data_IF_340217318445
#
_entry.id   IF_340217318445
#
_cell.length_a   1.000
_cell.length_b   1.000
_cell.length_c   1.000
_cell.angle_alpha   90.00
_cell.angle_beta   90.00
_cell.angle_gamma   90.00
#
_symmetry.space_group_name_H-M   'P 1'
#
loop_
_entity.id
_entity.type
_entity.pdbx_description
1 polymer ?
#
# COMPACT_ATOMS: atom_id res chain seq x y z
N UNK A 1 -12.56 1.40 49.53
CA UNK A 1 -12.48 0.91 48.21
C UNK A 1 -12.21 2.27 47.15
N UNK A 2 -12.92 3.41 47.09
CA UNK A 2 -12.63 4.01 45.86
C UNK A 2 -11.06 4.54 46.07
N UNK A 3 -10.24 4.17 46.62
CA UNK A 3 -8.45 4.69 46.64
C UNK A 3 -8.22 3.48 45.48
N UNK A 4 -8.38 2.59 45.26
CA UNK A 4 -7.79 1.41 44.42
C UNK A 4 -8.49 1.98 43.11
N UNK A 5 -9.78 2.02 42.26
CA UNK A 5 -10.85 2.12 41.12
C UNK A 5 -9.73 4.04 40.52
N UNK A 6 -9.42 4.37 41.43
CA UNK A 6 -9.19 5.55 41.07
C UNK A 6 -7.34 5.36 40.44
N UNK A 7 -6.64 4.64 41.67
CA UNK A 7 -5.42 4.06 40.97
C UNK A 7 -5.25 3.91 39.67
N UNK A 8 -6.02 2.70 39.50
CA UNK A 8 -6.11 2.04 38.36
C UNK A 8 -6.08 2.64 36.85
N UNK A 9 -7.78 3.56 37.19
CA UNK A 9 -7.27 4.99 35.79
C UNK A 9 -6.46 5.60 35.58
N UNK A 10 -5.76 5.94 37.18
CA UNK A 10 -4.37 7.00 36.35
C UNK A 10 -3.42 5.82 36.07
N UNK A 11 -3.26 4.63 36.60
CA UNK A 11 -2.18 4.24 35.45
C UNK A 11 -2.70 3.43 34.14
N UNK A 12 -3.90 3.40 33.73
CA UNK A 12 -4.26 3.35 32.67
C UNK A 12 -3.92 4.60 31.22
N UNK A 13 -4.53 5.61 32.15
CA UNK A 13 -4.17 6.49 31.92
C UNK A 13 -2.54 6.88 31.31
N UNK A 14 -1.24 6.99 32.00
CA UNK A 14 -0.25 6.65 31.81
C UNK A 14 0.23 5.73 30.96
N UNK A 15 -0.36 4.69 30.62
CA UNK A 15 -0.08 3.82 29.72
C UNK A 15 -0.52 4.42 28.31
N UNK A 16 -1.92 5.19 28.21
CA UNK A 16 -2.07 5.53 26.92
C UNK A 16 -1.16 6.80 26.53
N UNK A 17 -0.36 7.73 27.77
CA UNK A 17 0.65 8.87 27.43
C UNK A 17 1.67 7.85 26.75
N UNK A 18 2.45 7.02 27.41
CA UNK A 18 3.58 6.35 26.83
C UNK A 18 3.29 5.99 25.20
N UNK A 19 1.83 4.98 25.05
CA UNK A 19 1.76 4.84 23.99
C UNK A 19 1.23 6.26 22.42
N UNK A 20 1.03 7.59 23.40
CA UNK A 20 1.38 8.93 22.56
C UNK A 20 2.61 9.11 22.27
N UNK A 21 4.20 8.66 22.85
CA UNK A 21 5.04 8.89 22.75
C UNK A 21 5.75 7.92 21.78
N UNK A 22 5.14 6.36 22.11
CA UNK A 22 5.83 5.41 21.09
C UNK A 22 4.78 5.49 19.72
N UNK A 23 4.17 6.58 19.35
CA UNK A 23 3.56 6.49 18.09
C UNK A 23 2.16 5.95 18.15
N UNK A 24 1.88 4.95 18.62
CA UNK A 24 1.05 3.85 18.72
C UNK A 24 -0.61 4.26 18.44
N UNK A 25 -0.97 6.03 19.21
CA UNK A 25 -2.25 6.27 18.93
C UNK A 25 -1.57 7.31 18.53
N UNK A 26 -2.69 7.98 17.88
CA UNK A 26 -2.83 9.47 18.01
C UNK A 26 -3.59 10.37 18.85
N UNK A 27 -2.84 11.70 19.37
CA UNK A 27 -3.17 12.46 20.19
C UNK A 27 -4.61 12.52 20.81
N UNK A 28 -5.43 12.83 19.40
CA UNK A 28 -6.59 13.21 19.18
C UNK A 28 -7.65 12.06 19.65
N UNK A 29 -7.37 10.84 19.35
CA UNK A 29 -8.03 9.44 19.83
C UNK A 29 -7.83 9.41 21.33
N UNK A 30 -6.57 9.66 21.80
CA UNK A 30 -5.89 9.34 23.15
C UNK A 30 -6.79 10.29 23.97
N UNK A 31 -6.79 11.38 23.62
CA UNK A 31 -7.68 12.05 24.67
C UNK A 31 -9.11 11.87 24.46
N UNK A 32 -9.63 11.39 23.28
CA UNK A 32 -10.75 10.91 23.79
C UNK A 32 -11.34 9.45 24.55
N UNK A 33 -10.29 8.46 24.08
CA UNK A 33 -10.29 7.10 25.21
C UNK A 33 -9.68 8.01 27.06
N UNK A 34 -9.05 9.09 26.97
CA UNK A 34 -8.85 8.86 28.60
C UNK A 34 -10.25 10.02 29.24
N UNK A 35 -10.56 10.61 28.14
CA UNK A 35 -12.19 11.13 28.82
C UNK A 35 -13.01 9.94 29.17
N UNK A 36 -13.37 8.86 28.04
CA UNK A 36 -14.00 7.58 28.37
C UNK A 36 -13.31 6.87 29.61
N UNK A 37 -11.88 6.89 30.17
CA UNK A 37 -11.66 5.92 31.33
C UNK A 37 -11.88 6.91 32.45
N UNK A 38 -11.67 8.14 32.70
CA UNK A 38 -11.94 8.82 33.90
C UNK A 38 -13.72 9.30 34.14
N UNK A 39 -14.71 8.57 33.41
CA UNK A 39 -15.80 8.80 33.13
C UNK A 39 -16.70 7.45 33.66
N UNK A 40 -15.93 6.28 33.04
CA UNK A 40 -15.92 5.16 33.09
C UNK A 40 -16.59 4.69 35.25
N UNK A 41 -17.72 3.78 34.69
CA UNK A 41 -18.31 3.78 36.27
C UNK A 41 -18.01 2.67 37.03
N UNK A 42 -17.18 1.76 35.82
CA UNK A 42 -16.01 0.37 36.66
C UNK A 42 -14.99 0.37 36.42
N UNK A 43 -14.00 -0.49 36.53
CA UNK A 43 -12.67 -0.81 36.79
C UNK A 43 -12.65 -1.54 35.31
N UNK A 44 -13.85 -2.48 35.31
CA UNK A 44 -13.65 -3.50 33.88
C UNK A 44 -14.10 -2.63 32.73
N UNK A 45 -14.89 -1.43 32.89
CA UNK A 45 -15.31 -0.58 31.95
C UNK A 45 -13.90 0.25 31.20
N UNK A 46 -13.50 0.70 32.39
CA UNK A 46 -12.22 1.50 32.22
C UNK A 46 -10.99 0.77 31.45
N UNK A 47 -10.92 -0.18 31.36
CA UNK A 47 -10.16 -1.48 30.94
C UNK A 47 -10.71 -2.11 29.39
N UNK A 48 -12.07 -1.70 29.42
CA UNK A 48 -11.97 -2.35 28.13
C UNK A 48 -12.21 -1.14 26.92
N UNK A 49 -11.96 0.40 27.84
CA UNK A 49 -12.16 1.30 27.19
C UNK A 49 -10.59 1.71 26.48
N UNK A 50 -10.12 1.27 27.16
CA UNK A 50 -8.25 1.53 27.29
C UNK A 50 -7.84 -0.16 26.22
N UNK A 51 -8.26 -0.86 26.22
CA UNK A 51 -7.62 -1.87 25.08
C UNK A 51 -8.37 -1.22 23.89
N UNK A 52 -9.35 -0.48 23.91
CA UNK A 52 -9.90 -0.01 22.61
C UNK A 52 -8.19 0.92 22.19
N UNK A 53 -7.96 1.46 22.75
CA UNK A 53 -6.46 1.97 22.56
C UNK A 53 -5.37 1.29 21.94
N UNK A 54 -5.02 -0.15 22.26
CA UNK A 54 -4.26 -1.50 22.28
C UNK A 54 -4.26 -2.10 20.23
N UNK A 55 -5.76 -1.58 20.11
CA UNK A 55 -6.09 -2.32 18.64
C UNK A 55 -5.26 -2.14 17.35
N UNK A 56 -4.63 -0.97 17.30
CA UNK A 56 -3.18 -0.44 16.07
C UNK A 56 -2.20 -0.10 16.40
N UNK A 57 -1.41 -1.42 16.55
CA UNK A 57 -0.33 -1.36 15.72
C UNK A 57 -0.49 -0.54 14.24
N UNK A 58 -0.18 0.49 13.34
CA UNK A 58 -0.03 0.43 12.11
C UNK A 58 1.17 -0.25 11.67
N UNK A 59 1.31 -1.72 12.21
CA UNK A 59 2.21 -2.48 11.52
C UNK A 59 1.68 -2.59 9.93
N UNK A 60 2.64 -1.53 9.27
CA UNK A 60 2.26 -1.56 8.16
C UNK A 60 2.81 -0.61 6.58
N UNK A 61 3.49 -0.90 5.87
CA UNK A 61 3.95 0.02 5.02
C UNK A 61 2.63 1.07 4.10
N UNK A 62 2.53 2.15 4.84
CA UNK A 62 1.53 2.78 3.97
C UNK A 62 2.09 4.07 3.49
N UNK A 63 1.19 4.67 2.13
CA UNK A 63 1.32 5.57 1.49
C UNK A 63 0.24 5.91 0.99
N UNK A 64 0.27 7.29 0.59
CA UNK A 64 -0.49 8.08 -0.18
C UNK A 64 -1.01 7.28 -1.59
N UNK A 65 -1.82 6.05 -1.94
CA UNK A 65 -2.37 6.02 -2.94
C UNK A 65 -3.47 6.48 -3.78
N UNK A 66 -2.24 7.44 -4.72
CA UNK A 66 -2.68 7.92 -5.80
C UNK A 66 -3.50 7.03 -6.80
N UNK A 67 -4.68 6.36 -6.55
CA UNK A 67 -5.71 5.93 -7.66
C UNK A 67 -5.58 6.17 -8.58
N UNK A 68 -5.02 5.56 -9.86
CA UNK A 68 -5.32 5.61 -11.02
C UNK A 68 -6.42 4.94 -10.98
N UNK A 69 -7.85 5.92 -11.47
CA UNK A 69 -9.06 5.78 -11.62
C UNK A 69 -8.83 4.85 -11.90
N UNK A 70 -9.77 3.23 -11.42
CA UNK A 70 -10.52 1.92 -12.62
C UNK A 70 -11.48 3.00 -13.10
N UNK A 71 -11.23 3.16 -14.15
CA UNK A 71 -12.53 3.62 -14.74
C UNK A 71 -13.32 2.41 -15.60
N UNK A 72 -14.34 2.02 -16.03
CA UNK A 72 -15.35 0.99 -16.62
C UNK A 72 -14.68 1.12 -18.34
N UNK A 73 -13.06 1.69 -18.38
CA UNK A 73 -13.05 1.99 -19.59
C UNK A 73 -12.20 0.77 -19.84
N UNK A 74 -12.51 0.04 -20.83
CA UNK A 74 -12.03 -0.93 -21.59
C UNK A 74 -10.60 -0.67 -22.60
N UNK A 75 -9.99 -0.77 -22.82
CA UNK A 75 -8.55 -0.64 -23.59
C UNK A 75 -8.14 -2.33 -24.40
N UNK A 76 -8.16 -2.23 -25.82
CA UNK A 76 -8.29 -3.76 -26.52
C UNK A 76 -7.24 -3.30 -27.51
N UNK A 77 -6.31 -4.43 -27.48
CA UNK A 77 -5.23 -4.27 -28.45
C UNK A 77 -5.58 -4.43 -29.62
N UNK A 78 -4.74 -3.46 -30.43
CA UNK A 78 -5.02 -3.46 -31.97
C UNK A 78 -3.45 -3.75 -32.51
N UNK A 79 -3.60 -4.79 -33.22
CA UNK A 79 -2.32 -5.38 -34.13
C UNK A 79 -1.97 -4.68 -34.69
N UNK A 80 -0.62 -4.05 -35.16
CA UNK A 80 0.18 -3.58 -36.00
C UNK A 80 0.62 -4.38 -37.30
N UNK A 81 -0.04 -5.00 -38.05
CA UNK A 81 0.47 -5.43 -39.36
C UNK A 81 1.66 -5.13 -40.00
N UNK A 82 2.29 -3.87 -39.95
CA UNK A 82 3.50 -3.12 -40.22
C UNK A 82 4.17 -3.41 -39.50
N UNK A 83 4.78 -3.40 -38.37
CA UNK A 83 5.41 -4.01 -37.26
C UNK A 83 5.47 -5.72 -37.10
N UNK A 84 4.02 -5.91 -37.63
CA UNK A 84 4.42 -7.42 -37.32
C UNK A 84 4.89 -8.61 -38.69
N UNK A 85 5.83 -9.43 -38.17
CA UNK A 85 6.20 -10.36 -39.06
C UNK A 85 6.40 -11.81 -38.38
N UNK A 86 6.84 -12.87 -39.46
CA UNK A 86 6.74 -13.95 -39.21
C UNK A 86 8.22 -14.20 -40.03
N UNK A 87 8.89 -15.26 -38.55
CA UNK A 87 10.55 -15.46 -39.44
C UNK A 87 10.13 -17.09 -40.17
N UNK A 88 9.66 -17.85 -38.96
CA UNK A 88 9.00 -19.16 -38.95
C UNK A 88 8.34 -19.26 -38.32
N UNK A 89 7.42 -20.09 -39.14
CA UNK A 89 5.61 -20.69 -38.47
C UNK A 89 5.45 -21.27 -37.36
N UNK A 90 6.33 -22.73 -37.77
CA UNK A 90 7.22 -23.50 -36.89
C UNK A 90 7.79 -22.89 -35.59
N UNK A 91 8.22 -21.45 -35.19
CA UNK A 91 8.99 -21.48 -34.25
C UNK A 91 7.88 -20.59 -33.08
N UNK A 92 8.86 -20.07 -32.05
CA UNK A 92 7.85 -19.85 -30.65
C UNK A 92 7.47 -18.29 -31.14
N UNK A 93 6.21 -18.13 -30.59
CA UNK A 93 5.60 -16.64 -31.16
C UNK A 93 5.80 -15.77 -30.09
N UNK A 94 6.92 -14.53 -30.40
CA UNK A 94 7.14 -13.67 -29.42
C UNK A 94 6.29 -12.24 -29.97
N UNK A 95 5.46 -11.74 -28.23
CA UNK A 95 4.87 -10.68 -28.48
C UNK A 95 5.45 -9.19 -28.01
N UNK A 96 5.68 -8.21 -28.94
CA UNK A 96 5.50 -6.91 -28.28
C UNK A 96 4.31 -5.73 -28.32
N UNK A 97 4.31 -5.45 -27.22
CA UNK A 97 3.17 -4.49 -26.56
C UNK A 97 3.34 -3.41 -26.39
N UNK A 98 2.52 -2.39 -27.31
CA UNK A 98 3.14 -0.79 -27.24
C UNK A 98 2.09 0.05 -26.28
N UNK A 99 2.06 0.58 -25.37
CA UNK A 99 1.05 0.90 -24.45
C UNK A 99 1.42 1.38 -23.21
N UNK A 100 0.53 1.92 -22.21
CA UNK A 100 0.50 1.71 -21.08
C UNK A 100 0.15 0.14 -20.52
N UNK A 101 1.40 -0.24 -19.64
CA UNK A 101 1.35 -1.44 -18.83
C UNK A 101 0.48 -2.13 -17.80
N UNK A 102 -0.25 -0.66 -17.37
CA UNK A 102 -1.17 -1.57 -16.62
C UNK A 102 -2.47 -1.97 -17.56
N UNK A 103 -2.69 -1.18 -18.35
CA UNK A 103 -3.97 -2.07 -19.45
C UNK A 103 -3.57 -3.18 -19.94
N UNK A 104 -1.98 -2.98 -20.39
CA UNK A 104 -1.72 -4.48 -21.29
C UNK A 104 -1.81 -5.56 -20.12
N UNK A 105 -1.22 -5.29 -19.19
CA UNK A 105 -1.05 -6.35 -17.78
C UNK A 105 -2.66 -6.99 -17.55
N UNK A 106 -3.65 -6.23 -18.05
CA UNK A 106 -5.28 -6.28 -17.25
C UNK A 106 -5.38 -6.93 -18.76
N UNK A 107 -5.11 -7.08 -19.83
CA UNK A 107 -5.70 -7.94 -20.29
C UNK A 107 -5.35 -9.35 -20.97
N UNK A 108 -3.96 -9.03 -20.54
CA UNK A 108 -3.00 -10.37 -20.53
C UNK A 108 -3.49 -11.22 -19.59
N UNK A 109 -4.45 -11.31 -18.49
CA UNK A 109 -5.08 -11.85 -17.85
C UNK A 109 -5.97 -12.73 -18.32
N UNK A 110 -7.00 -12.18 -19.17
CA UNK A 110 -7.78 -13.13 -20.31
C UNK A 110 -7.22 -14.27 -20.58
N UNK A 111 -5.93 -14.26 -20.87
CA UNK A 111 -5.38 -15.27 -21.86
C UNK A 111 -4.12 -15.78 -20.60
N UNK A 112 -3.67 -15.40 -20.05
CA UNK A 112 -2.14 -15.42 -19.22
C UNK A 112 -2.34 -15.65 -17.80
N UNK A 113 -3.57 -15.87 -17.48
CA UNK A 113 -3.51 -15.91 -15.78
C UNK A 113 -3.08 -17.12 -15.47
N UNK A 114 -2.29 -17.21 -14.16
CA UNK A 114 -1.47 -18.12 -13.73
C UNK A 114 -0.43 -18.74 -15.05
N UNK A 115 -0.28 -18.60 -16.03
CA UNK A 115 0.81 -18.80 -17.04
C UNK A 115 2.20 -18.64 -17.39
N UNK A 116 2.49 -17.18 -16.50
CA UNK A 116 3.90 -16.78 -16.40
C UNK A 116 4.87 -17.88 -15.85
N UNK A 117 5.83 -17.98 -16.30
CA UNK A 117 7.19 -18.48 -15.41
C UNK A 117 7.71 -17.21 -14.83
N UNK A 118 7.93 -16.62 -15.19
CA UNK A 118 8.76 -15.69 -15.02
C UNK A 118 8.64 -14.04 -15.41
N UNK A 119 8.73 -13.20 -14.04
CA UNK A 119 8.20 -11.90 -15.12
C UNK A 119 9.77 -10.49 -14.41
N UNK A 120 10.05 -10.03 -15.32
CA UNK A 120 11.39 -9.19 -15.22
C UNK A 120 10.85 -8.22 -15.19
N UNK A 121 10.99 -6.80 -14.49
CA UNK A 121 10.89 -5.58 -14.60
C UNK A 121 12.09 -5.03 -14.10
N UNK A 122 12.55 -3.44 -14.90
CA UNK A 122 13.26 -2.62 -14.55
C UNK A 122 12.72 -1.06 -14.12
N UNK A 123 11.85 -0.93 -12.88
CA UNK A 123 10.74 0.23 -12.51
C UNK A 123 11.73 1.31 -12.54
N UNK A 124 11.32 2.88 -12.59
CA UNK A 124 11.99 4.10 -12.21
C UNK A 124 12.09 4.04 -10.70
N UNK A 125 13.45 4.33 -10.54
CA UNK A 125 13.56 4.54 -8.94
C UNK A 125 13.09 5.72 -8.53
N UNK A 126 13.19 5.75 -7.25
CA UNK A 126 12.47 6.73 -6.42
C UNK A 126 13.72 7.49 -6.04
N UNK A 127 13.84 9.19 -5.71
CA UNK A 127 14.77 10.02 -5.49
C UNK A 127 14.92 9.59 -4.47
N UNK A 128 14.45 9.30 -3.02
CA UNK A 128 14.77 9.83 -1.65
C UNK A 128 15.79 8.52 -1.20
N UNK A 129 16.83 7.90 -1.83
CA UNK A 129 18.10 7.55 -1.01
C UNK A 129 19.27 6.83 -1.74
N UNK A 130 18.96 6.71 -3.49
CA UNK A 130 19.76 6.16 -4.35
C UNK A 130 21.22 6.39 -4.61
N UNK A 131 21.88 6.99 -3.60
CA UNK A 131 23.14 7.51 -3.20
C UNK A 131 23.23 8.21 -4.57
N UNK A 132 24.57 8.65 -5.05
CA UNK A 132 25.13 9.71 -5.75
C UNK A 132 24.71 9.37 -7.28
N UNK A 133 24.43 8.08 -7.05
CA UNK A 133 24.65 7.92 -8.47
C UNK A 133 22.40 7.89 -9.24
N UNK A 134 21.72 8.41 -8.07
CA UNK A 134 20.81 9.23 -9.19
C UNK A 134 20.54 10.36 -9.48
N UNK A 135 21.61 11.14 -9.15
CA UNK A 135 21.73 12.31 -9.89
C UNK A 135 21.81 12.63 -11.32
N UNK A 136 20.93 11.27 -12.25
CA UNK A 136 21.74 11.37 -13.36
C UNK A 136 19.84 11.41 -14.20
N UNK A 137 19.37 12.16 -14.72
CA UNK A 137 18.53 12.45 -15.89
C UNK A 137 17.03 12.39 -15.42
N UNK A 138 16.33 12.51 -14.84
CA UNK A 138 14.87 12.57 -14.18
C UNK A 138 15.18 14.22 -13.28
N UNK A 139 14.68 15.19 -14.12
CA UNK A 139 13.92 16.36 -13.95
C UNK A 139 12.22 16.23 -12.96
N UNK A 140 11.83 15.03 -13.42
CA UNK A 140 10.78 14.12 -12.94
C UNK A 140 11.32 13.64 -11.50
N UNK A 141 11.41 14.03 -9.95
CA UNK A 141 11.67 13.78 -8.76
C UNK A 141 10.21 12.95 -8.79
N UNK A 142 10.14 11.63 -9.20
CA UNK A 142 9.09 11.06 -8.66
C UNK A 142 9.41 10.76 -7.00
N UNK A 143 8.11 10.94 -6.35
CA UNK A 143 8.07 10.84 -4.53
C UNK A 143 8.47 9.61 -4.19
N UNK A 144 8.26 8.84 -3.26
CA UNK A 144 7.98 7.46 -2.86
C UNK A 144 6.72 7.18 -3.06
N UNK A 145 5.62 7.90 -2.54
CA UNK A 145 4.45 7.59 -2.41
C UNK A 145 3.31 7.76 -4.19
N UNK A 146 4.17 8.19 -4.95
CA UNK A 146 4.05 8.62 -6.91
C UNK A 146 4.23 6.67 -7.00
N UNK A 147 5.48 6.51 -6.90
CA UNK A 147 6.47 5.15 -6.99
C UNK A 147 5.61 4.07 -6.44
N UNK A 148 5.30 4.35 -5.46
CA UNK A 148 4.54 3.23 -4.97
C UNK A 148 3.05 3.22 -5.06
N UNK A 149 2.27 4.71 -5.88
CA UNK A 149 0.46 4.29 -5.93
C UNK A 149 0.47 3.65 -7.77
N UNK A 150 2.07 3.66 -8.57
CA UNK A 150 2.09 3.63 -9.83
C UNK A 150 2.53 2.50 -10.00
N UNK A 151 3.25 1.60 -9.00
CA UNK A 151 3.69 0.20 -9.33
C UNK A 151 2.84 -0.90 -8.35
N UNK A 152 2.44 -0.39 -7.39
CA UNK A 152 0.83 -1.35 -6.49
C UNK A 152 0.18 -2.20 -7.26
N UNK A 153 -0.94 -1.11 -8.08
CA UNK A 153 -1.60 -2.01 -9.22
C UNK A 153 -0.96 -2.95 -9.92
N UNK A 154 -0.20 -2.49 -10.79
CA UNK A 154 0.98 -3.14 -11.84
C UNK A 154 1.35 -4.29 -11.08
N UNK A 155 1.75 -4.42 -9.99
CA UNK A 155 2.46 -5.73 -9.22
C UNK A 155 1.15 -6.49 -9.07
N UNK A 156 -0.02 -6.06 -8.58
CA UNK A 156 -1.12 -6.99 -8.24
C UNK A 156 -1.46 -7.32 -9.38
N UNK A 157 -1.77 -6.99 -10.64
CA UNK A 157 -1.93 -7.89 -12.18
C UNK A 157 -0.89 -8.84 -12.35
N UNK A 158 0.50 -8.35 -12.29
CA UNK A 158 2.00 -9.51 -12.50
C UNK A 158 1.93 -10.70 -11.81
N UNK A 159 1.39 -10.01 -10.73
CA UNK A 159 1.32 -11.57 -9.64
C UNK A 159 -0.05 -12.76 -10.03
N UNK A 160 -1.10 -12.02 -10.55
CA UNK A 160 -2.23 -12.72 -11.05
C UNK A 160 -1.58 -13.31 -12.41
N UNK A 161 -0.58 -12.79 -13.20
CA UNK A 161 -0.53 -13.99 -14.64
C UNK A 161 0.55 -15.18 -14.19
N UNK A 162 1.44 -15.01 -13.12
CA UNK A 162 1.49 -16.59 -12.09
C UNK A 162 1.48 -17.01 -11.69
#
# INVERSE_FOLDING_TARGET
MTNNTQQVKTDLIAELDQRIADGIIEKTNADLLKKLITSADSINEAIMIAELGTTYKRTGFHFDKRLERMTDTIKYFKKNEKLSFVQDKNALTHKLIIGDNYDALLNLLIEYRGKIDVIYIDPPYGKDSMGEFAKTNYDNAITRDNLLSMLYPRLVLARQLR
#
